data_IF_599316651513
#
_entry.id   IF_599316651513
#
_cell.length_a   1.000
_cell.length_b   1.000
_cell.length_c   1.000
_cell.angle_alpha   90.00
_cell.angle_beta   90.00
_cell.angle_gamma   90.00
#
_symmetry.space_group_name_H-M   'P 1'
#
loop_
_entity.id
_entity.type
_entity.pdbx_description
1 polymer ?
#
# COMPACT_ATOMS: atom_id res chain seq x y z
N UNK A 1 4.91 -19.61 -7.35
CA UNK A 1 4.79 -18.50 -6.81
C UNK A 1 5.43 -17.63 -7.09
N UNK A 2 5.46 -16.33 -7.91
CA UNK A 2 6.53 -15.63 -8.06
C UNK A 2 7.20 -14.99 -6.62
N UNK A 3 8.72 -14.63 -6.72
CA UNK A 3 9.24 -14.31 -5.79
C UNK A 3 8.40 -12.56 -5.17
N UNK A 4 8.29 -12.74 -4.32
CA UNK A 4 7.62 -11.01 -3.59
C UNK A 4 8.80 -10.00 -4.03
N UNK A 5 8.12 -8.63 -4.63
CA UNK A 5 8.44 -7.49 -4.76
C UNK A 5 8.66 -6.51 -3.91
N UNK A 6 10.34 -5.94 -3.77
CA UNK A 6 10.93 -4.90 -2.66
C UNK A 6 10.67 -3.89 -3.20
N UNK A 7 10.05 -2.93 -2.93
CA UNK A 7 10.26 -1.27 -3.76
C UNK A 7 10.63 -0.84 -2.92
N UNK A 8 11.91 0.35 -3.23
CA UNK A 8 12.48 0.73 -2.18
C UNK A 8 12.66 2.42 -2.80
N UNK A 9 11.86 3.32 -2.34
CA UNK A 9 11.69 4.76 -2.67
C UNK A 9 12.91 5.51 -2.22
N UNK A 10 12.98 6.33 -3.43
CA UNK A 10 14.68 6.82 -3.21
C UNK A 10 14.14 8.40 -2.95
N UNK A 11 14.04 9.00 -1.72
CA UNK A 11 13.66 9.94 -1.82
C UNK A 11 14.65 11.37 -2.10
N UNK A 12 13.80 12.38 -1.99
CA UNK A 12 15.41 14.26 -2.26
C UNK A 12 15.92 13.75 -1.12
N UNK A 13 17.39 14.23 -1.19
CA UNK A 13 18.34 13.75 -0.55
C UNK A 13 18.95 12.21 0.03
N UNK A 14 18.22 11.52 -0.28
CA UNK A 14 18.57 9.88 0.09
C UNK A 14 20.08 9.62 -0.66
N UNK A 15 21.19 9.15 0.24
CA UNK A 15 22.18 8.48 -0.16
C UNK A 15 22.54 7.22 -0.28
N UNK A 16 23.34 7.13 -1.21
CA UNK A 16 23.79 5.53 -1.13
C UNK A 16 23.73 4.54 0.01
N UNK A 17 24.33 5.32 1.03
CA UNK A 17 24.22 4.85 2.60
C UNK A 17 22.85 3.99 2.94
N UNK A 18 21.87 4.83 2.33
CA UNK A 18 20.88 4.85 2.91
C UNK A 18 19.77 3.51 2.25
N UNK A 19 20.20 3.43 1.13
CA UNK A 19 20.24 2.34 0.14
C UNK A 19 20.53 0.95 0.47
N UNK A 20 21.94 0.91 1.04
CA UNK A 20 22.90 -0.37 0.85
C UNK A 20 22.15 -1.32 2.08
N UNK A 21 21.55 -0.58 3.18
CA UNK A 21 21.32 -2.13 3.74
C UNK A 21 19.89 -2.75 3.28
N UNK A 22 18.61 -2.25 2.66
CA UNK A 22 17.92 -2.64 1.78
C UNK A 22 18.57 -3.70 0.25
N UNK A 23 19.03 -2.72 -0.17
CA UNK A 23 20.53 -3.52 -1.26
C UNK A 23 20.72 -5.17 -1.21
N UNK A 24 21.70 -4.91 0.09
CA UNK A 24 22.41 -6.10 0.70
C UNK A 24 21.06 -7.12 1.52
N UNK A 25 20.03 -6.73 1.82
CA UNK A 25 19.05 -7.59 2.42
C UNK A 25 18.05 -8.48 1.46
N UNK A 26 17.84 -7.78 0.12
CA UNK A 26 16.75 -8.27 -0.82
C UNK A 26 17.50 -8.11 -1.74
N UNK A 27 18.67 -8.15 -2.46
CA UNK A 27 19.28 -7.73 -3.51
C UNK A 27 20.33 -8.87 -3.75
N UNK A 28 20.66 -9.23 -1.98
CA UNK A 28 21.61 -10.65 -2.46
C UNK A 28 21.03 -11.90 -2.55
N UNK A 29 21.60 -12.52 -3.71
CA UNK A 29 21.48 -13.81 -4.03
C UNK A 29 22.15 -14.73 -2.90
N UNK A 30 21.61 -15.15 -2.00
CA UNK A 30 22.15 -16.37 -1.36
C UNK A 30 22.12 -17.75 -2.23
N UNK A 31 23.37 -18.35 -2.65
CA UNK A 31 23.19 -19.54 -3.39
C UNK A 31 21.96 -20.49 -3.14
N UNK A 32 21.16 -19.94 -4.34
CA UNK A 32 19.86 -20.76 -4.60
C UNK A 32 18.68 -19.83 -5.47
N UNK A 33 17.27 -20.02 -5.40
CA UNK A 33 16.34 -18.94 -5.44
C UNK A 33 16.38 -17.88 -5.19
N UNK A 34 16.23 -16.62 -5.92
CA UNK A 34 15.89 -15.10 -5.03
C UNK A 34 14.74 -15.20 -4.83
N UNK A 35 14.58 -14.90 -3.00
CA UNK A 35 14.18 -15.18 -2.43
C UNK A 35 12.85 -13.72 -2.57
N UNK A 36 13.26 -12.61 -3.15
CA UNK A 36 12.87 -11.31 -3.21
C UNK A 36 13.03 -10.91 -4.72
N UNK A 37 12.40 -10.22 -5.24
CA UNK A 37 12.71 -9.68 -6.53
C UNK A 37 12.64 -7.67 -6.30
N UNK A 38 13.73 -7.46 -6.64
CA UNK A 38 14.06 -5.87 -5.84
C UNK A 38 14.20 -4.86 -6.69
N UNK A 39 13.92 -3.81 -6.30
CA UNK A 39 14.04 -2.64 -7.32
C UNK A 39 13.83 -0.73 -6.79
N UNK A 40 14.38 -0.32 -6.87
CA UNK A 40 14.30 1.12 -6.24
C UNK A 40 13.80 1.99 -7.60
N UNK A 41 12.80 2.91 -7.00
CA UNK A 41 11.68 3.93 -7.73
C UNK A 41 11.91 5.06 -6.52
N UNK A 42 11.12 6.00 -7.89
CA UNK A 42 11.40 7.39 -6.88
C UNK A 42 10.30 8.19 -7.87
N UNK A 43 10.22 9.25 -7.36
CA UNK A 43 8.92 10.40 -7.75
C UNK A 43 9.26 10.33 -9.10
N UNK A 44 10.01 11.05 -9.19
CA UNK A 44 10.54 11.15 -10.21
C UNK A 44 12.10 10.61 -10.53
N UNK A 45 12.38 9.85 -11.42
CA UNK A 45 13.08 9.19 -12.13
C UNK A 45 14.52 9.92 -12.66
N UNK A 46 15.64 9.55 -12.32
CA UNK A 46 16.74 10.42 -12.72
C UNK A 46 17.73 10.03 -11.76
N UNK A 47 18.56 11.24 -11.83
CA UNK A 47 20.17 11.91 -10.87
C UNK A 47 19.36 12.08 -9.68
N UNK A 48 19.20 11.36 -8.59
CA UNK A 48 18.45 11.90 -6.80
C UNK A 48 20.13 12.50 -6.09
N UNK A 49 19.98 13.96 -5.98
CA UNK A 49 21.48 14.54 -5.54
C UNK A 49 21.35 14.12 -4.17
N UNK A 50 22.77 13.70 -3.61
CA UNK A 50 22.75 13.60 -1.63
C UNK A 50 23.38 14.96 -1.08
N UNK A 51 23.26 14.99 -0.08
CA UNK A 51 24.31 16.49 0.74
C UNK A 51 25.35 15.87 0.42
N UNK A 52 25.99 14.42 0.46
CA UNK A 52 27.19 13.97 0.69
C UNK A 52 28.18 14.30 -1.03
N UNK A 53 27.38 15.03 -1.60
CA UNK A 53 28.25 14.79 -2.92
C UNK A 53 27.74 13.81 -3.83
N UNK A 54 27.64 12.67 -3.55
CA UNK A 54 26.97 11.59 -4.28
C UNK A 54 25.73 11.70 -4.65
N UNK A 55 25.44 10.74 -5.44
CA UNK A 55 23.83 10.76 -6.44
C UNK A 55 23.86 9.59 -6.90
N UNK A 56 22.36 9.20 -6.55
CA UNK A 56 21.40 7.76 -6.93
C UNK A 56 21.18 8.09 -8.22
N UNK A 57 21.14 6.88 -9.19
CA UNK A 57 20.44 6.89 -10.44
C UNK A 57 19.62 5.67 -10.30
N UNK A 58 18.15 6.55 -10.59
CA UNK A 58 16.74 5.33 -10.12
C UNK A 58 16.23 5.46 -11.47
N UNK A 59 15.89 4.27 -12.13
CA UNK A 59 15.05 4.39 -13.85
C UNK A 59 13.76 4.13 -13.38
N UNK A 60 13.12 3.31 -12.53
CA UNK A 60 11.60 3.60 -12.23
C UNK A 60 11.38 4.20 -11.34
N UNK A 61 9.69 4.73 -11.43
CA UNK A 61 8.87 5.70 -11.12
C UNK A 61 7.84 4.83 -10.09
N UNK A 62 7.14 5.66 -9.28
CA UNK A 62 6.45 5.19 -8.39
C UNK A 62 5.45 4.19 -8.89
N UNK A 63 4.73 4.15 -9.95
CA UNK A 63 4.41 3.22 -10.69
C UNK A 63 4.58 1.58 -10.41
N UNK A 64 5.98 1.38 -9.58
CA UNK A 64 6.57 0.31 -9.32
C UNK A 64 5.50 -0.27 -7.88
N UNK A 65 4.88 0.83 -7.13
CA UNK A 65 4.76 0.23 -6.11
C UNK A 65 2.67 -0.27 -6.54
N UNK A 66 2.28 -0.46 -7.64
CA UNK A 66 1.49 -1.34 -7.87
C UNK A 66 1.52 -2.91 -7.69
N UNK A 67 2.76 -3.50 -7.85
CA UNK A 67 2.93 -4.78 -7.91
C UNK A 67 3.92 -5.20 -6.97
N UNK A 68 4.46 -4.09 -6.12
CA UNK A 68 5.43 -4.22 -4.82
C UNK A 68 4.53 -5.21 -3.94
N UNK A 69 5.50 -5.84 -3.00
CA UNK A 69 4.45 -7.16 -1.97
C UNK A 69 5.03 -5.97 -0.82
N UNK A 70 6.30 -5.16 -0.67
CA UNK A 70 6.63 -4.86 0.67
C UNK A 70 7.21 -3.57 -0.26
N UNK A 71 6.78 -2.69 0.74
CA UNK A 71 7.44 -1.02 0.42
C UNK A 71 8.50 -0.08 1.33
N UNK A 72 9.47 0.64 1.29
CA UNK A 72 10.53 0.48 1.41
C UNK A 72 11.10 2.21 1.52
N UNK A 73 10.83 3.31 2.79
CA UNK A 73 10.82 4.31 2.65
C UNK A 73 12.22 4.76 3.51
N UNK A 74 13.78 4.29 2.91
CA UNK A 74 14.96 4.25 3.72
C UNK A 74 15.27 5.77 4.23
N UNK A 75 15.10 6.44 3.57
CA UNK A 75 15.21 8.35 4.11
C UNK A 75 14.36 8.69 4.04
N UNK A 76 13.79 9.67 4.90
CA UNK A 76 13.00 10.91 4.72
C UNK A 76 13.45 12.14 5.75
N UNK A 77 13.99 13.00 5.27
CA UNK A 77 14.97 14.16 5.12
C UNK A 77 14.38 15.00 6.43
N UNK A 78 13.02 14.89 6.60
CA UNK A 78 12.14 16.01 8.02
C UNK A 78 10.84 15.11 7.85
N UNK A 79 10.85 14.69 9.37
CA UNK A 79 9.51 13.92 9.85
C UNK A 79 8.39 15.10 9.54
N UNK A 80 8.51 15.67 9.65
CA UNK A 80 7.43 16.72 10.15
C UNK A 80 6.82 17.53 8.27
N UNK A 81 7.89 17.40 7.59
CA UNK A 81 7.68 17.20 6.04
C UNK A 81 6.63 16.24 5.62
N UNK A 82 5.26 16.85 4.77
CA UNK A 82 4.48 16.04 4.28
C UNK A 82 5.04 15.37 3.58
N UNK A 83 4.77 14.06 2.88
CA UNK A 83 4.94 13.62 1.26
C UNK A 83 4.22 14.51 0.18
N UNK A 84 4.83 14.76 -1.23
CA UNK A 84 4.01 14.85 -1.98
C UNK A 84 2.75 14.37 -2.10
N UNK A 85 1.90 15.29 -2.88
CA UNK A 85 0.54 14.35 -3.24
C UNK A 85 1.05 13.53 -4.31
N UNK A 86 1.49 12.97 -4.92
CA UNK A 86 2.44 12.10 -5.94
C UNK A 86 2.50 10.80 -4.87
N UNK A 87 3.55 11.13 -3.89
CA UNK A 87 4.15 9.91 -3.52
C UNK A 87 2.58 9.08 -2.29
N UNK A 88 1.91 10.28 -1.78
CA UNK A 88 1.15 9.59 -0.95
C UNK A 88 -0.18 9.06 -1.82
N UNK A 89 -0.42 9.56 -2.89
CA UNK A 89 -1.21 9.43 -3.44
C UNK A 89 -0.90 7.60 -4.15
N UNK A 90 0.33 7.20 -4.53
CA UNK A 90 0.90 5.99 -4.84
C UNK A 90 1.14 5.09 -3.73
N UNK A 91 0.88 5.96 -2.44
CA UNK A 91 0.88 4.84 -0.99
C UNK A 91 0.02 4.35 -0.93
N UNK A 92 -1.33 5.37 -1.10
CA UNK A 92 -2.34 4.84 -1.30
C UNK A 92 -3.12 4.44 -2.08
N UNK A 93 -2.85 4.22 -3.16
CA UNK A 93 -3.17 3.04 -4.32
C UNK A 93 -2.29 2.05 -4.22
N UNK A 94 -1.30 2.09 -3.51
CA UNK A 94 -0.48 0.67 -3.15
C UNK A 94 -1.17 0.09 -1.87
N UNK A 95 -1.65 0.38 -0.89
CA UNK A 95 -2.67 0.30 -0.07
C UNK A 95 -3.47 -0.23 -0.29
N UNK A 96 -4.32 0.02 -1.32
CA UNK A 96 -5.84 -0.10 -2.59
C UNK A 96 -5.50 -1.79 -3.01
N UNK A 97 -3.99 -2.02 -3.77
CA UNK A 97 -3.66 -3.27 -4.26
C UNK A 97 -3.52 -4.02 -3.47
N UNK A 98 -3.35 -3.81 -2.59
CA UNK A 98 -2.94 -5.11 -1.01
C UNK A 98 -4.16 -5.17 -0.11
N UNK A 99 -5.56 -4.61 -0.28
CA UNK A 99 -6.79 -4.72 1.00
C UNK A 99 -6.91 -6.15 1.07
N UNK A 100 -6.65 -7.56 0.68
CA UNK A 100 -6.61 -8.78 0.81
C UNK A 100 -5.65 -9.12 1.85
N UNK A 101 -4.56 -8.47 2.31
CA UNK A 101 -3.04 -8.50 3.39
C UNK A 101 -4.05 -8.44 4.43
N UNK A 102 -3.34 -9.06 5.86
CA UNK A 102 -4.11 -8.15 6.92
C UNK A 102 -3.32 -7.03 7.06
N UNK A 103 -4.11 -6.00 6.47
CA UNK A 103 -3.78 -4.48 6.94
C UNK A 103 -5.07 -3.86 7.79
N UNK A 104 -4.47 -4.26 9.44
CA UNK A 104 -5.01 -3.22 10.22
C UNK A 104 -4.27 -2.04 10.73
N UNK A 105 -4.90 -1.68 11.49
CA UNK A 105 -3.95 0.22 11.98
C UNK A 105 -2.70 -0.38 12.49
N UNK A 106 -2.41 -1.10 13.38
CA UNK A 106 -1.13 -2.01 13.98
C UNK A 106 -0.43 -1.71 12.61
N UNK A 107 -0.69 -3.02 11.56
CA UNK A 107 0.33 -3.11 10.75
C UNK A 107 0.62 -2.22 9.87
N UNK A 108 -0.12 -1.16 9.65
CA UNK A 108 0.10 -0.04 9.34
C UNK A 108 1.43 1.01 9.81
N UNK A 109 0.70 1.03 11.04
CA UNK A 109 1.66 1.64 12.04
C UNK A 109 3.35 1.22 12.53
N UNK A 110 3.41 -0.19 12.60
CA UNK A 110 4.28 -1.05 12.68
C UNK A 110 5.25 -1.22 10.47
N UNK A 111 4.35 -1.14 9.98
CA UNK A 111 5.03 -0.98 8.88
C UNK A 111 5.37 0.62 8.39
N UNK A 112 5.28 1.85 9.18
CA UNK A 112 5.59 2.76 9.29
C UNK A 112 6.81 3.28 10.33
N UNK A 113 6.98 2.43 11.16
CA UNK A 113 8.13 2.47 12.27
C UNK A 113 7.44 3.14 13.28
N UNK A 114 6.02 3.25 13.37
CA UNK A 114 5.44 4.44 14.40
C UNK A 114 4.36 3.78 15.75
N UNK A 115 4.62 4.08 16.47
CA UNK A 115 3.19 3.83 17.79
C UNK A 115 2.01 3.77 16.83
N UNK A 116 0.79 3.26 17.16
CA UNK A 116 -0.37 3.33 16.43
C UNK A 116 -0.83 4.33 16.66
N UNK A 117 -0.91 5.11 18.06
CA UNK A 117 -1.46 6.29 18.48
C UNK A 117 -0.84 7.89 17.58
N UNK A 118 -0.07 7.32 17.29
CA UNK A 118 1.13 8.04 16.61
C UNK A 118 0.63 8.30 15.15
N UNK A 119 0.57 6.88 14.53
CA UNK A 119 0.07 6.81 13.39
C UNK A 119 -1.09 7.38 13.00
N UNK A 120 -2.16 6.83 13.92
CA UNK A 120 -3.52 7.67 13.63
C UNK A 120 -3.37 8.88 13.46
N UNK A 121 -3.05 9.76 14.64
CA UNK A 121 -3.13 11.23 14.88
C UNK A 121 -3.10 11.69 13.43
N UNK A 122 -1.43 11.51 13.12
CA UNK A 122 -0.77 11.64 11.93
C UNK A 122 -1.70 11.52 10.64
N UNK A 123 -1.93 10.23 10.64
CA UNK A 123 -3.20 9.93 9.54
C UNK A 123 -4.11 10.83 9.61
N UNK A 124 -4.98 11.02 10.56
CA UNK A 124 -6.20 11.78 10.37
C UNK A 124 -5.56 13.43 10.04
N UNK A 125 -4.83 13.80 10.83
CA UNK A 125 -4.20 15.07 10.43
C UNK A 125 -3.89 15.49 9.32
N UNK A 126 -3.87 13.95 7.98
CA UNK A 126 -3.79 14.36 6.79
C UNK A 126 -4.36 14.12 6.07
N UNK A 127 -5.18 13.07 6.39
CA UNK A 127 -6.29 12.35 5.35
C UNK A 127 -7.78 12.85 5.99
N UNK A 128 -7.63 14.09 6.93
CA UNK A 128 -9.57 14.23 7.32
C UNK A 128 -9.71 13.02 7.93
N UNK A 129 -9.72 12.13 8.07
CA UNK A 129 -10.71 10.56 8.42
C UNK A 129 -9.27 9.50 8.98
N UNK A 130 -10.21 9.11 10.18
CA UNK A 130 -9.17 7.59 10.81
C UNK A 130 -9.02 6.96 10.08
N UNK A 131 -7.52 6.05 9.79
CA UNK A 131 -6.70 5.31 9.60
C UNK A 131 -8.10 3.78 9.15
N UNK A 132 -8.69 3.75 10.62
CA UNK A 132 -10.12 2.52 10.34
C UNK A 132 -11.00 2.80 9.73
N UNK A 133 -11.93 4.08 9.63
CA UNK A 133 -12.69 4.73 8.39
C UNK A 133 -12.47 4.54 7.22
N UNK A 134 -10.95 5.11 6.95
CA UNK A 134 -10.04 4.88 5.36
C UNK A 134 -10.66 4.06 5.25
N UNK A 135 -10.03 2.64 5.92
CA UNK A 135 -10.12 1.38 5.66
C UNK A 135 -11.04 0.63 5.07
N UNK A 136 -11.71 1.17 5.76
CA UNK A 136 -13.45 0.43 6.02
C UNK A 136 -13.72 0.58 4.47
N UNK A 137 -13.62 2.07 4.31
CA UNK A 137 -14.34 2.98 2.85
C UNK A 137 -13.51 2.41 1.43
N UNK A 138 -12.17 2.46 1.59
CA UNK A 138 -11.37 1.07 0.58
C UNK A 138 -12.16 -0.08 0.35
N UNK A 139 -11.97 -0.83 1.71
CA UNK A 139 -12.46 -2.30 1.56
C UNK A 139 -13.93 -2.05 1.02
N UNK A 140 -14.58 -1.27 0.91
CA UNK A 140 -16.22 -1.41 0.48
C UNK A 140 -16.27 -1.01 -0.54
N UNK A 141 -15.32 -0.14 -1.48
CA UNK A 141 -14.93 0.09 -2.85
C UNK A 141 -14.39 -1.21 -3.83
N UNK A 142 -13.32 -1.82 -2.99
CA UNK A 142 -12.93 -2.54 -3.51
C UNK A 142 -14.00 -3.85 -3.82
N UNK A 143 -14.51 -4.35 -2.79
CA UNK A 143 -15.80 -5.42 -3.36
C UNK A 143 -16.64 -5.00 -4.08
N UNK A 144 -16.75 -3.86 -4.39
CA UNK A 144 -17.77 -2.87 -5.43
C UNK A 144 -16.99 -3.27 -6.63
N UNK A 145 -16.01 -3.46 -7.01
CA UNK A 145 -14.92 -3.95 -8.25
C UNK A 145 -15.17 -5.73 -8.43
N UNK A 146 -15.15 -6.23 -7.29
CA UNK A 146 -15.19 -7.54 -7.06
C UNK A 146 -16.62 -8.21 -7.30
N UNK A 147 -17.39 -7.10 -6.59
CA UNK A 147 -18.73 -7.91 -7.24
C UNK A 147 -19.34 -7.37 -8.37
N UNK A 148 -18.92 -6.80 -8.86
CA UNK A 148 -19.24 -6.03 -10.61
C UNK A 148 -18.54 -7.28 -11.57
N UNK A 149 -17.15 -7.15 -11.45
CA UNK A 149 -16.12 -7.77 -12.20
C UNK A 149 -15.90 -9.77 -11.84
N UNK A 150 -16.65 -10.39 -10.87
CA UNK A 150 -16.25 -11.51 -10.37
C UNK A 150 -17.46 -12.25 -10.38
N UNK A 151 -17.75 -13.41 -10.37
CA UNK A 151 -18.74 -14.49 -9.85
C UNK A 151 -18.34 -14.91 -8.11
N UNK A 152 -17.18 -14.45 -7.65
CA UNK A 152 -16.88 -15.06 -6.52
C UNK A 152 -17.76 -15.01 -5.21
N UNK A 153 -18.09 -15.46 -4.00
CA UNK A 153 -19.28 -15.92 -3.12
C UNK A 153 -19.06 -14.83 -2.39
N UNK A 154 -20.09 -14.03 -1.67
CA UNK A 154 -19.93 -12.88 -0.64
C UNK A 154 -18.80 -13.20 0.49
N UNK A 155 -19.18 -14.35 0.88
CA UNK A 155 -18.10 -14.75 1.64
C UNK A 155 -16.60 -14.48 1.06
N UNK A 156 -16.40 -15.13 -0.02
CA UNK A 156 -14.90 -14.64 -0.58
C UNK A 156 -14.73 -13.59 -0.56
N UNK A 157 -15.18 -12.65 -1.55
CA UNK A 157 -15.60 -11.03 -1.32
C UNK A 157 -14.75 -10.41 -0.26
N UNK A 158 -15.45 -10.96 0.83
CA UNK A 158 -15.35 -10.10 2.07
C UNK A 158 -13.89 -10.30 2.92
N UNK A 159 -13.61 -12.09 2.39
CA UNK A 159 -11.75 -12.00 2.61
C UNK A 159 -11.07 -11.36 1.39
N UNK A 160 -11.11 -11.68 0.55
CA UNK A 160 -10.59 -11.00 -0.33
C UNK A 160 -10.52 -9.08 -0.31
N UNK A 161 -11.40 -8.38 0.27
CA UNK A 161 -11.54 -7.43 0.52
C UNK A 161 -10.94 -7.20 1.92
N UNK A 162 -10.30 -8.05 2.84
CA UNK A 162 -9.84 -7.90 3.89
C UNK A 162 -11.04 -7.46 5.03
N UNK A 163 -11.86 -8.24 4.98
CA UNK A 163 -13.02 -8.32 6.26
C UNK A 163 -12.82 -9.52 6.84
N UNK A 164 -12.47 -9.73 8.20
CA UNK A 164 -12.12 -10.83 9.02
C UNK A 164 -13.53 -11.44 9.17
N UNK A 165 -14.69 -10.85 8.67
CA UNK A 165 -16.07 -11.38 9.11
C UNK A 165 -17.24 -10.99 7.82
N UNK A 166 -17.46 -12.06 7.23
CA UNK A 166 -18.47 -11.62 6.09
C UNK A 166 -19.78 -10.94 6.55
N UNK A 167 -20.23 -11.35 7.72
CA UNK A 167 -21.21 -10.38 8.16
C UNK A 167 -20.92 -8.97 8.87
N UNK A 168 -19.87 -8.19 9.19
CA UNK A 168 -19.60 -6.93 9.72
C UNK A 168 -19.36 -6.24 7.85
N UNK A 169 -18.74 -7.32 7.15
CA UNK A 169 -18.98 -6.71 5.45
C UNK A 169 -19.97 -6.67 5.38
N UNK A 170 -21.17 -7.13 5.27
CA UNK A 170 -22.66 -6.82 4.66
C UNK A 170 -23.31 -5.71 5.25
N UNK A 171 -22.99 -5.58 6.60
CA UNK A 171 -23.32 -4.94 7.46
C UNK A 171 -23.09 -3.50 6.87
N UNK A 172 -21.64 -3.38 6.90
CA UNK A 172 -21.02 -1.94 6.44
C UNK A 172 -21.35 -1.37 4.74
N UNK A 173 -21.72 -2.88 4.35
CA UNK A 173 -22.00 -2.71 2.45
C UNK A 173 -23.11 -1.82 2.64
N UNK A 174 -24.40 -2.42 3.27
CA UNK A 174 -25.42 -2.23 3.44
C UNK A 174 -25.71 -0.85 3.77
N UNK A 175 -24.69 -0.12 5.19
CA UNK A 175 -25.06 0.80 5.48
C UNK A 175 -24.27 1.81 4.44
N UNK A 176 -23.03 1.75 3.77
CA UNK A 176 -22.25 2.53 2.93
C UNK A 176 -23.11 2.78 1.27
N UNK A 177 -24.22 2.02 1.06
CA UNK A 177 -24.58 1.60 -0.10
C UNK A 177 -26.02 1.69 -0.62
N UNK A 178 -26.65 1.59 0.76
CA UNK A 178 -28.50 1.20 1.02
C UNK A 178 -29.01 0.08 0.79
N UNK A 179 -28.12 -0.96 -0.24
CA UNK A 179 -28.06 -2.14 -0.41
C UNK A 179 -27.48 -3.33 -0.35
N UNK A 180 -27.71 -4.46 -0.15
CA UNK A 180 -26.89 -5.78 0.27
C UNK A 180 -26.35 -5.87 -1.10
N UNK A 181 -24.77 -6.86 -0.94
CA UNK A 181 -23.81 -7.20 -1.95
C UNK A 181 -24.16 -8.15 -2.99
N UNK A 182 -25.32 -9.13 -2.62
CA UNK A 182 -25.83 -9.56 -3.45
C UNK A 182 -27.19 -8.79 -4.52
N UNK A 183 -27.74 -8.16 -4.04
CA UNK A 183 -28.57 -6.93 -4.70
C UNK A 183 -27.45 -6.06 -5.49
N UNK A 184 -26.58 -5.42 -5.15
CA UNK A 184 -25.72 -4.38 -5.75
C UNK A 184 -24.88 -5.23 -7.29
N UNK A 185 -24.41 -6.99 -6.49
CA UNK A 185 -24.33 -7.77 -7.59
C UNK A 185 -25.35 -7.69 -9.32
N UNK A 186 -26.64 -7.98 -8.19
CA UNK A 186 -27.46 -7.90 -9.24
C UNK A 186 -28.32 -6.90 -10.22
N UNK A 187 -28.35 -5.73 -9.42
CA UNK A 187 -28.65 -4.52 -10.33
C UNK A 187 -27.40 -4.27 -11.25
N UNK A 188 -26.00 -4.63 -11.43
CA UNK A 188 -25.04 -3.89 -12.35
C UNK A 188 -25.20 -5.19 -13.05
N UNK A 189 -25.09 -6.38 -12.96
CA UNK A 189 -25.15 -7.93 -13.92
C UNK A 189 -26.08 -7.76 -14.62
N UNK A 190 -27.39 -6.89 -14.57
CA UNK A 190 -28.67 -7.05 -15.06
C UNK A 190 -28.92 -8.21 -14.77
N UNK A 191 -29.40 -9.17 -14.11
CA UNK A 191 -30.09 -10.17 -13.46
C UNK A 191 -31.19 -10.61 -12.74
#
# INVERSE_FOLDING_TARGET
MSAPLVAVIATEGVSPFHLAVPEIIFSQILPGEALFRYVVCAENPGTIPSKSGMSVSVEHGLDTLNDADIVIIPFWAHPEEKPSIALLNALLDYLRGHLDKPHDVNSLANFVSMARRTFTRNFTRATGVSPVEWLQVERLRYSQTLLESTDHSVEMIAGLSGFNSPVSYRQGFKQRFGVSPSEWRKMFRGK
#
